data_IF_775785172587
#
_entry.id   IF_775785172587
#
_cell.length_a   1.000
_cell.length_b   1.000
_cell.length_c   1.000
_cell.angle_alpha   90.00
_cell.angle_beta   90.00
_cell.angle_gamma   90.00
#
_symmetry.space_group_name_H-M   'P 1'
#
loop_
_entity.id
_entity.type
_entity.pdbx_description
1 polymer ?
#
# COMPACT_ATOMS: atom_id res chain seq x y z
N UNK A 1 -9.15 -31.12 -16.93
CA UNK A 1 -10.50 -29.85 -16.75
C UNK A 1 -9.42 -28.42 -16.87
N UNK A 2 -9.96 -27.32 -17.72
CA UNK A 2 -10.05 -26.30 -17.77
C UNK A 2 -10.58 -25.74 -17.27
N UNK A 3 -10.01 -25.01 -16.25
CA UNK A 3 -10.74 -23.71 -15.34
C UNK A 3 -11.10 -22.40 -16.09
N UNK A 4 -12.46 -21.93 -16.34
CA UNK A 4 -12.36 -20.78 -17.20
C UNK A 4 -12.40 -20.03 -16.17
N UNK A 5 -11.15 -18.99 -16.20
CA UNK A 5 -10.87 -18.09 -15.42
C UNK A 5 -11.90 -17.31 -15.35
N UNK A 6 -12.96 -16.67 -14.98
CA UNK A 6 -14.03 -15.75 -14.80
C UNK A 6 -13.54 -14.28 -15.06
N UNK A 7 -12.71 -13.78 -16.23
CA UNK A 7 -12.02 -12.51 -16.37
C UNK A 7 -13.57 -11.59 -16.72
N UNK A 8 -13.44 -10.54 -15.27
CA UNK A 8 -14.66 -9.56 -15.06
C UNK A 8 -13.82 -8.37 -15.96
N UNK A 9 -14.63 -7.91 -17.25
CA UNK A 9 -14.26 -6.61 -18.38
C UNK A 9 -15.08 -5.53 -17.35
N UNK A 10 -13.60 -4.70 -16.91
CA UNK A 10 -14.28 -3.38 -16.88
C UNK A 10 -14.12 -2.38 -18.21
N UNK A 11 -14.77 -1.22 -18.19
CA UNK A 11 -15.16 -0.84 -19.58
C UNK A 11 -13.94 0.52 -18.56
N UNK A 12 -12.91 1.00 -19.58
CA UNK A 12 -11.77 1.91 -19.25
C UNK A 12 -12.87 3.68 -18.73
N UNK A 13 -13.78 3.41 -19.20
CA UNK A 13 -14.80 4.92 -18.41
C UNK A 13 -14.97 4.69 -16.86
N UNK A 14 -15.20 3.49 -16.55
CA UNK A 14 -15.83 2.49 -14.96
C UNK A 14 -14.20 2.50 -14.34
N UNK A 15 -13.30 2.51 -14.55
CA UNK A 15 -12.24 2.82 -13.57
C UNK A 15 -11.55 3.49 -13.04
N UNK A 16 -12.42 4.49 -13.22
CA UNK A 16 -12.36 6.03 -12.15
C UNK A 16 -10.71 6.62 -11.57
N UNK A 17 -10.26 6.49 -10.93
CA UNK A 17 -8.88 7.02 -10.74
C UNK A 17 -7.76 6.33 -11.46
N UNK A 18 -7.87 5.11 -11.25
CA UNK A 18 -7.20 4.12 -12.35
C UNK A 18 -6.92 4.79 -13.37
N UNK A 19 -7.79 5.16 -14.21
CA UNK A 19 -7.85 5.49 -15.53
C UNK A 19 -6.61 6.80 -15.55
N UNK A 20 -6.59 7.76 -14.36
CA UNK A 20 -5.68 8.50 -14.94
C UNK A 20 -3.98 8.26 -14.68
N UNK A 21 -4.37 7.03 -13.35
CA UNK A 21 -2.69 6.04 -13.60
C UNK A 21 -2.66 5.58 -14.60
N UNK A 22 -3.62 5.03 -15.51
CA UNK A 22 -3.56 3.92 -16.37
C UNK A 22 -2.87 5.16 -18.09
N UNK A 23 -3.46 6.73 -17.76
CA UNK A 23 -3.11 7.43 -18.52
C UNK A 23 -1.87 8.29 -18.83
N UNK A 24 -1.10 7.87 -17.46
CA UNK A 24 0.14 8.26 -17.37
C UNK A 24 0.88 6.81 -18.02
N UNK A 25 1.28 7.69 -19.52
CA UNK A 25 2.05 6.74 -20.41
C UNK A 25 3.68 6.21 -19.71
N UNK A 26 3.65 6.38 -18.68
CA UNK A 26 5.26 6.77 -17.98
C UNK A 26 5.43 5.75 -16.95
N UNK A 27 5.47 4.56 -17.53
CA UNK A 27 5.79 3.65 -15.76
C UNK A 27 7.41 3.78 -15.10
N UNK A 28 8.14 4.83 -15.59
CA UNK A 28 9.00 5.26 -14.97
C UNK A 28 9.14 6.10 -14.01
N UNK A 29 8.20 7.11 -14.19
CA UNK A 29 7.47 8.40 -13.51
C UNK A 29 7.11 7.81 -12.14
N UNK A 30 5.68 6.33 -12.53
CA UNK A 30 4.95 5.84 -11.42
C UNK A 30 5.82 5.08 -10.86
N UNK A 31 6.84 4.10 -10.86
CA UNK A 31 8.08 3.61 -10.06
C UNK A 31 9.04 4.49 -9.38
N UNK A 32 9.24 5.53 -9.84
CA UNK A 32 10.11 6.74 -9.26
C UNK A 32 9.03 7.28 -8.01
N UNK A 33 7.84 7.59 -8.68
CA UNK A 33 6.90 8.19 -7.48
C UNK A 33 6.71 7.20 -5.84
N UNK A 34 6.33 5.51 -6.47
CA UNK A 34 6.59 4.55 -5.39
C UNK A 34 7.94 4.25 -4.76
N UNK A 35 8.58 3.98 -5.03
CA UNK A 35 9.86 4.39 -5.10
C UNK A 35 10.12 5.01 -4.16
N UNK A 36 10.29 6.41 -4.27
CA UNK A 36 10.72 7.60 -3.54
C UNK A 36 9.97 7.51 -1.95
N UNK A 37 8.40 6.83 -2.07
CA UNK A 37 7.48 7.39 -0.72
C UNK A 37 8.08 6.02 0.11
N UNK A 38 8.25 4.86 -0.66
CA UNK A 38 8.10 3.26 0.07
C UNK A 38 9.41 2.97 0.22
N UNK A 39 10.84 3.14 -0.28
CA UNK A 39 11.78 2.64 -0.17
C UNK A 39 11.91 2.45 1.06
N UNK A 40 12.08 3.52 1.56
CA UNK A 40 12.44 3.46 3.60
C UNK A 40 11.90 2.56 4.00
N UNK A 41 10.32 1.98 4.11
CA UNK A 41 9.91 0.96 4.42
C UNK A 41 10.34 -0.51 4.00
N UNK A 42 10.52 -0.35 2.83
CA UNK A 42 11.22 -1.65 2.29
C UNK A 42 12.16 -2.22 2.56
N UNK A 43 13.30 -0.87 2.66
CA UNK A 43 14.21 -1.36 2.77
C UNK A 43 14.73 -1.80 4.32
N UNK A 44 13.82 -1.15 5.32
CA UNK A 44 13.70 -1.60 6.81
C UNK A 44 13.46 -3.19 6.60
N UNK A 45 12.23 -3.45 6.38
CA UNK A 45 11.60 -4.76 6.01
C UNK A 45 12.96 -6.06 5.53
N UNK A 46 13.39 -5.14 4.38
CA UNK A 46 14.53 -6.02 4.20
C UNK A 46 15.40 -6.65 4.88
N UNK A 47 15.91 -5.28 5.71
CA UNK A 47 17.32 -5.44 6.41
C UNK A 47 16.79 -6.23 7.81
N UNK A 48 15.25 -6.02 8.60
CA UNK A 48 14.96 -6.23 9.49
C UNK A 48 13.94 -7.54 9.79
N UNK A 49 13.68 -8.30 8.52
CA UNK A 49 12.80 -9.10 8.66
C UNK A 49 11.43 -8.74 9.31
N UNK A 50 11.19 -7.25 8.75
CA UNK A 50 9.68 -7.18 9.15
C UNK A 50 8.60 -6.77 8.55
N UNK A 51 7.56 -6.75 9.02
CA UNK A 51 6.04 -6.52 8.39
C UNK A 51 5.83 -5.27 8.57
N UNK A 52 6.34 -3.71 8.24
CA UNK A 52 6.35 -2.60 8.68
C UNK A 52 5.48 -2.18 7.18
N UNK A 53 5.85 -2.49 5.99
CA UNK A 53 5.48 -2.05 4.71
C UNK A 53 3.64 -2.88 4.32
N UNK A 54 3.36 -4.02 4.82
CA UNK A 54 2.59 -4.79 4.71
C UNK A 54 1.79 -4.32 5.57
N UNK A 55 1.30 -4.17 7.12
CA UNK A 55 1.14 -2.84 8.52
C UNK A 55 0.41 -1.75 7.74
N UNK A 56 1.21 -0.49 7.48
CA UNK A 56 1.50 0.31 6.58
C UNK A 56 -0.25 0.46 5.76
N UNK A 57 0.37 -0.85 4.57
CA UNK A 57 -0.93 -0.58 3.79
C UNK A 57 -1.98 -1.31 3.93
N UNK A 58 -1.90 -2.14 5.44
CA UNK A 58 -3.48 -2.61 6.00
C UNK A 58 -4.40 -1.10 6.31
N UNK A 59 -3.08 -0.25 7.51
CA UNK A 59 -3.47 0.82 7.84
C UNK A 59 -4.35 1.55 7.19
N UNK A 60 -3.85 2.26 5.86
CA UNK A 60 -4.03 3.10 4.75
C UNK A 60 -5.41 2.71 4.32
N UNK A 61 -5.50 1.43 3.67
CA UNK A 61 -6.54 0.49 3.30
C UNK A 61 -8.22 0.58 4.06
N UNK A 62 -7.62 1.08 5.67
CA UNK A 62 -8.45 0.81 7.05
C UNK A 62 -8.74 1.94 6.92
N UNK A 63 -8.57 3.24 6.70
CA UNK A 63 -8.74 4.95 6.58
C UNK A 63 -7.77 5.43 8.32
N UNK A 64 -6.67 4.39 8.48
CA UNK A 64 -6.02 4.40 9.69
C UNK A 64 -6.51 4.07 10.44
N UNK A 65 -7.65 3.23 10.76
CA UNK A 65 -8.14 2.25 12.09
C UNK A 65 -7.05 1.25 12.58
N UNK A 66 -6.38 1.58 13.27
CA UNK A 66 -5.38 0.22 13.93
C UNK A 66 -6.30 -0.89 14.77
N UNK A 67 -7.61 -0.70 15.07
CA UNK A 67 -8.06 -1.81 15.49
C UNK A 67 -8.78 -2.80 13.97
N UNK A 68 -9.22 -2.14 12.97
CA UNK A 68 -9.45 -3.15 11.86
C UNK A 68 -8.14 -3.77 11.53
N UNK A 69 -7.17 -3.09 11.24
CA UNK A 69 -5.86 -3.72 11.09
C UNK A 69 -5.52 -4.98 12.09
N UNK A 70 -5.65 -4.77 13.45
CA UNK A 70 -5.18 -5.61 14.41
C UNK A 70 -5.96 -6.84 14.04
N UNK A 71 -7.24 -6.77 13.74
CA UNK A 71 -8.42 -7.93 13.80
C UNK A 71 -7.73 -8.40 12.32
N UNK A 72 -7.62 -7.96 10.92
CA UNK A 72 -7.31 -8.14 9.60
C UNK A 72 -5.88 -9.05 9.43
N UNK A 73 -5.15 -8.61 10.44
CA UNK A 73 -3.61 -9.10 10.53
C UNK A 73 -3.25 -10.77 11.70
N UNK A 74 -4.68 -10.84 12.30
CA UNK A 74 -5.02 -11.74 13.49
C UNK A 74 -4.17 -11.67 14.73
N UNK A 75 -3.69 -10.01 14.85
CA UNK A 75 -2.60 -9.25 15.61
C UNK A 75 -3.44 -8.95 16.46
N UNK A 76 -2.93 -8.60 17.87
CA UNK A 76 -3.24 -7.33 19.29
C UNK A 76 -3.17 -6.27 18.84
N UNK A 77 -3.65 -5.13 19.03
CA UNK A 77 -3.82 -3.89 18.23
C UNK A 77 -2.40 -3.07 19.26
N UNK A 78 -1.45 -3.51 20.07
CA UNK A 78 -0.61 -3.21 20.88
C UNK A 78 0.23 -3.02 19.92
N UNK A 79 0.48 -4.65 19.34
CA UNK A 79 2.05 -4.70 17.87
C UNK A 79 1.50 -3.74 16.66
N UNK A 80 0.08 -3.67 16.60
CA UNK A 80 -0.33 -2.70 15.50
C UNK A 80 0.15 -1.13 15.62
N UNK A 81 0.12 -1.07 17.23
CA UNK A 81 0.50 0.37 17.19
C UNK A 81 2.14 0.43 17.62
N UNK A 82 2.72 -0.82 17.84
CA UNK A 82 3.98 -0.52 18.05
C UNK A 82 4.83 -0.41 16.49
N UNK A 83 4.20 -1.33 15.37
CA UNK A 83 4.44 -1.01 13.64
C UNK A 83 4.34 0.38 13.58
N UNK A 84 3.48 0.45 13.61
CA UNK A 84 2.82 1.85 13.21
C UNK A 84 3.56 2.94 13.69
N UNK A 85 4.15 3.23 15.12
CA UNK A 85 5.48 3.76 16.03
C UNK A 85 6.64 3.77 14.81
N UNK A 86 7.03 2.71 15.14
CA UNK A 86 8.20 2.41 13.50
C UNK A 86 7.92 3.20 12.27
N UNK A 87 6.62 2.42 11.80
CA UNK A 87 6.55 3.28 10.48
C UNK A 87 6.83 5.30 10.59
N UNK A 88 5.66 5.56 11.41
CA UNK A 88 6.28 7.26 12.26
C UNK A 88 7.49 7.69 11.69
N UNK A 89 8.26 6.58 12.75
CA UNK A 89 9.79 7.22 12.91
C UNK A 89 10.26 6.97 11.64
N UNK A 90 10.43 5.58 10.81
CA UNK A 90 11.00 5.40 9.83
C UNK A 90 10.58 7.05 8.55
N UNK A 91 9.41 6.81 8.44
CA UNK A 91 8.66 7.61 7.40
C UNK A 91 8.64 9.57 7.78
N UNK A 92 9.04 9.31 8.91
CA UNK A 92 8.66 10.89 9.23
C UNK A 92 7.80 11.78 9.54
N UNK A 93 6.45 11.18 9.51
CA UNK A 93 4.93 11.35 9.24
C UNK A 93 4.39 10.82 10.19
N UNK A 94 3.43 11.54 10.52
CA UNK A 94 2.37 10.93 11.64
C UNK A 94 1.08 9.97 10.83
N UNK A 95 0.48 10.74 9.87
CA UNK A 95 -0.44 9.81 9.37
C UNK A 95 -2.17 9.97 10.01
N UNK A 96 -1.66 11.17 10.73
CA UNK A 96 -3.34 11.19 11.57
C UNK A 96 -4.44 12.04 10.14
N UNK A 97 -3.72 13.13 9.49
CA UNK A 97 -4.31 13.64 8.35
C UNK A 97 -4.25 12.83 6.82
N UNK A 98 -5.77 13.34 6.27
CA UNK A 98 -5.98 12.74 4.57
C UNK A 98 -4.74 13.23 4.08
N UNK A 99 -4.45 14.13 4.20
CA UNK A 99 -3.43 14.83 3.07
C UNK A 99 -1.75 14.26 2.89
N UNK A 100 -1.73 13.55 4.79
CA UNK A 100 -0.39 12.49 4.96
C UNK A 100 -0.67 11.36 4.21
N UNK A 101 -2.04 10.96 4.62
CA UNK A 101 -2.05 9.09 4.08
C UNK A 101 -2.11 9.04 2.36
N UNK A 102 -2.69 10.07 1.27
CA UNK A 102 -3.16 10.29 0.20
C UNK A 102 -2.06 9.58 -0.35
N UNK A 103 -1.03 10.40 -0.40
CA UNK A 103 0.57 10.17 -1.70
C UNK A 103 0.92 8.56 -1.29
N UNK A 104 1.19 7.87 -0.12
CA UNK A 104 0.92 6.71 0.27
C UNK A 104 -0.52 5.53 -0.44
N UNK A 105 -0.97 6.00 -0.11
CA UNK A 105 -2.19 5.11 -0.46
C UNK A 105 -2.55 5.44 -2.61
N UNK A 106 -1.83 6.36 -2.74
CA UNK A 106 -1.84 6.44 -4.36
C UNK A 106 -0.26 5.72 -5.08
N UNK A 107 0.40 5.81 -4.06
CA UNK A 107 1.98 4.59 -3.77
C UNK A 107 1.22 3.17 -3.67
N UNK A 108 0.70 2.99 -2.75
CA UNK A 108 0.03 1.71 -2.96
C UNK A 108 -1.03 1.16 -4.01
N UNK A 109 -1.62 1.90 -4.77
CA UNK A 109 -2.36 1.72 -6.21
C UNK A 109 -0.82 1.34 -7.28
N UNK A 110 -0.26 2.09 -7.57
CA UNK A 110 0.82 2.11 -8.31
C UNK A 110 1.65 0.69 -8.06
N UNK A 111 1.99 0.15 -6.62
CA UNK A 111 2.25 -0.89 -6.56
C UNK A 111 1.42 -2.12 -6.93
N UNK A 112 0.46 -2.32 -7.35
CA UNK A 112 -0.67 -3.07 -7.76
C UNK A 112 -1.00 -2.82 -9.03
N UNK A 113 -0.72 -2.03 -9.86
CA UNK A 113 -0.61 -1.79 -11.28
C UNK A 113 0.80 -2.36 -11.93
N UNK A 114 1.92 -1.98 -11.73
CA UNK A 114 3.08 -2.24 -11.49
C UNK A 114 3.57 -3.47 -11.48
N UNK A 115 2.98 -3.76 -10.32
CA UNK A 115 2.93 -5.12 -9.55
C UNK A 115 4.44 -5.23 -8.64
N UNK A 116 4.40 -4.64 -7.92
CA UNK A 116 5.51 -4.45 -7.32
C UNK A 116 5.62 -4.62 -6.17
N UNK A 117 4.03 -5.17 -5.56
CA UNK A 117 3.28 -5.49 -3.91
C UNK A 117 3.29 -7.08 -3.56
N UNK A 118 4.54 -7.74 -4.30
CA UNK A 118 4.78 -9.20 -4.46
C UNK A 118 4.28 -9.67 -2.59
N UNK A 119 3.49 -9.02 -1.58
CA UNK A 119 3.51 -9.55 -0.47
C UNK A 119 2.20 -9.63 0.00
N UNK A 120 1.05 -9.25 -0.88
CA UNK A 120 -0.19 -9.19 -0.73
C UNK A 120 -1.12 -10.33 -1.19
N UNK A 121 -0.72 -11.10 -1.92
CA UNK A 121 -1.51 -12.34 -2.44
C UNK A 121 -1.66 -13.33 -1.48
#
# INVERSE_FOLDING_TARGET
MATVQNLSITSFKEMGFYRILYSTLDEHLLEDYYTELMSPLLDYDKQHNSFYTETFFRYLLNDGSIIKVANQMFTHRNTVNYRMGKIREILHCDFTSQKERLPYLIAYHIGIILKLNKTLD
#
